data_IF_956621753097
#
_entry.id   IF_956621753097
#
_cell.length_a   1.000
_cell.length_b   1.000
_cell.length_c   1.000
_cell.angle_alpha   90.00
_cell.angle_beta   90.00
_cell.angle_gamma   90.00
#
_symmetry.space_group_name_H-M   'P 1'
#
loop_
_entity.id
_entity.type
_entity.pdbx_description
1 polymer ?
#
# COMPACT_ATOMS: atom_id res chain seq x y z
N UNK A 1 -2.11 -15.80 13.81
CA UNK A 1 -2.66 -15.54 12.83
C UNK A 1 -2.44 -13.83 12.61
N UNK A 2 -2.46 -13.39 12.23
CA UNK A 2 -1.80 -11.59 11.89
C UNK A 2 -3.04 -10.70 12.34
N UNK A 3 -2.95 -9.90 13.74
CA UNK A 3 -3.68 -9.37 14.28
C UNK A 3 -3.47 -7.33 13.75
N UNK A 4 -3.70 -7.17 12.64
CA UNK A 4 -3.49 -5.98 12.00
C UNK A 4 -3.94 -4.72 12.61
N UNK A 5 -2.89 -4.00 13.06
CA UNK A 5 -3.30 -2.64 13.14
C UNK A 5 -4.09 -3.08 14.71
N UNK A 6 -4.01 -3.93 15.22
CA UNK A 6 -5.03 -4.44 16.52
C UNK A 6 -3.82 -4.38 17.73
N UNK A 7 -4.57 -4.24 18.87
CA UNK A 7 -3.71 -4.26 20.43
C UNK A 7 -3.49 -5.24 20.55
N UNK A 8 -3.56 -6.77 20.25
CA UNK A 8 -2.94 -7.84 20.35
C UNK A 8 -1.85 -8.30 19.23
N UNK A 9 -1.71 -7.35 18.59
CA UNK A 9 -0.53 -7.60 17.26
C UNK A 9 0.77 -8.41 18.11
N UNK A 10 1.22 -9.52 17.48
CA UNK A 10 2.28 -10.31 18.41
C UNK A 10 3.08 -10.65 17.12
N UNK A 11 2.94 -10.79 15.92
CA UNK A 11 3.86 -11.23 15.01
C UNK A 11 2.57 -11.79 14.07
N UNK A 12 3.06 -12.54 12.74
CA UNK A 12 2.50 -13.18 11.76
C UNK A 12 2.06 -14.23 12.02
N UNK A 13 1.21 -15.20 10.77
CA UNK A 13 0.82 -16.44 10.74
C UNK A 13 1.19 -16.73 8.97
N UNK A 14 1.58 -17.93 8.96
CA UNK A 14 2.06 -18.30 7.83
C UNK A 14 1.08 -18.73 6.76
N UNK A 15 1.04 -18.54 6.19
CA UNK A 15 0.07 -19.12 5.01
C UNK A 15 0.37 -19.24 3.25
N UNK A 16 -0.34 -20.34 2.86
CA UNK A 16 0.05 -20.77 1.35
C UNK A 16 -1.22 -19.92 0.39
N UNK A 17 -1.01 -19.94 -0.97
CA UNK A 17 -1.37 -19.57 -1.62
C UNK A 17 -0.88 -19.08 -3.45
N UNK A 18 -1.47 -19.60 -4.26
CA UNK A 18 -0.81 -19.50 -5.74
C UNK A 18 -2.22 -18.35 -6.54
N UNK A 19 -1.14 -17.39 -6.99
CA UNK A 19 -2.21 -15.87 -7.52
C UNK A 19 -1.54 -15.75 -9.03
N UNK A 20 -2.23 -15.78 -10.74
CA UNK A 20 -1.82 -15.26 -11.42
C UNK A 20 -2.79 -14.16 -11.66
N UNK A 21 -1.85 -13.48 -12.56
CA UNK A 21 -2.54 -12.00 -13.36
C UNK A 21 -2.58 -12.19 -14.28
N UNK A 22 -3.05 -11.36 -15.86
CA UNK A 22 -2.62 -11.43 -16.80
C UNK A 22 -2.88 -10.08 -17.14
N UNK A 23 -1.98 -9.59 -17.77
CA UNK A 23 -1.84 -8.13 -17.68
C UNK A 23 -1.86 -7.85 -19.59
N UNK A 24 -2.43 -6.71 -19.49
CA UNK A 24 -2.38 -5.95 -20.97
C UNK A 24 -2.74 -4.58 -21.16
N UNK A 25 -1.70 -3.93 -21.83
CA UNK A 25 -2.24 -2.26 -22.20
C UNK A 25 -3.45 -2.06 -22.27
N UNK A 26 -3.89 -0.95 -21.41
CA UNK A 26 -5.22 -0.59 -21.63
C UNK A 26 -6.03 -0.11 -23.03
N UNK A 27 -5.24 0.25 -23.99
CA UNK A 27 -5.47 0.50 -25.04
C UNK A 27 -5.71 -0.79 -26.15
N UNK A 28 -5.17 -1.82 -25.82
CA UNK A 28 -5.16 -2.69 -26.42
C UNK A 28 -6.32 -3.68 -25.93
N UNK A 29 -6.55 -3.49 -24.84
CA UNK A 29 -7.80 -4.43 -23.93
C UNK A 29 -9.10 -3.96 -24.52
N UNK A 30 -8.90 -2.47 -24.29
CA UNK A 30 -10.29 -1.63 -25.46
C UNK A 30 -10.80 -2.28 -26.53
N UNK A 31 -9.62 -2.38 -27.80
CA UNK A 31 -9.38 -2.44 -28.50
C UNK A 31 -9.95 -3.61 -28.97
N UNK A 32 -9.30 -4.91 -28.32
CA UNK A 32 -9.85 -6.52 -28.60
C UNK A 32 -10.92 -6.61 -27.59
N UNK A 33 -11.74 -5.50 -27.37
CA UNK A 33 -12.57 -6.22 -26.45
C UNK A 33 -13.02 -6.80 -25.06
N UNK A 34 -11.61 -6.85 -24.19
CA UNK A 34 -11.39 -7.39 -23.24
C UNK A 34 -12.50 -6.98 -21.94
N UNK A 35 -11.92 -8.47 -21.09
CA UNK A 35 -12.76 -8.08 -20.10
C UNK A 35 -12.17 -7.20 -18.82
N UNK A 36 -11.88 -5.75 -18.49
CA UNK A 36 -11.30 -5.37 -17.71
C UNK A 36 -11.37 -4.55 -16.38
N UNK A 37 -10.88 -5.98 -15.39
CA UNK A 37 -11.14 -5.90 -14.33
C UNK A 37 -10.43 -4.38 -12.68
N UNK A 38 -9.45 -4.30 -13.61
CA UNK A 38 -9.16 -3.36 -12.90
C UNK A 38 -7.65 -2.76 -13.90
N UNK A 39 -6.99 -1.58 -13.52
CA UNK A 39 -6.16 -0.47 -14.19
C UNK A 39 -4.84 -0.06 -13.08
N UNK A 40 -3.76 -0.93 -13.57
CA UNK A 40 -2.88 -0.56 -12.96
C UNK A 40 -1.87 0.73 -13.35
N UNK A 41 -2.40 2.04 -12.39
CA UNK A 41 -2.13 3.20 -12.58
C UNK A 41 -0.20 3.57 -12.70
N UNK A 42 0.21 2.64 -11.84
CA UNK A 42 1.37 2.64 -11.44
C UNK A 42 2.09 1.32 -10.38
N UNK A 43 3.61 1.63 -10.63
CA UNK A 43 4.18 0.46 -9.69
C UNK A 43 5.29 1.05 -9.54
N UNK A 44 5.98 0.85 -8.23
CA UNK A 44 7.44 1.49 -8.31
C UNK A 44 8.15 0.65 -6.91
N UNK A 45 9.11 0.83 -5.98
CA UNK A 45 9.94 0.01 -5.47
C UNK A 45 11.38 0.93 -5.33
N UNK A 46 11.19 0.87 -3.91
CA UNK A 46 12.40 1.38 -3.35
C UNK A 46 13.45 0.38 -1.93
N UNK A 47 13.88 1.23 -1.20
CA UNK A 47 14.37 0.22 -0.06
C UNK A 47 14.36 1.26 1.38
N UNK A 48 14.83 0.46 2.28
CA UNK A 48 14.52 1.36 3.75
C UNK A 48 15.90 2.33 3.89
N UNK A 49 16.79 1.58 3.32
CA UNK A 49 18.23 2.37 3.64
C UNK A 49 19.04 1.78 4.93
N UNK A 50 19.31 2.37 5.26
CA UNK A 50 20.08 2.87 6.87
C UNK A 50 18.56 2.72 7.84
N UNK A 51 18.91 1.75 8.81
CA UNK A 51 17.51 1.38 9.98
C UNK A 51 18.60 0.82 11.27
N UNK A 52 18.37 1.19 12.22
CA UNK A 52 18.79 0.69 13.68
C UNK A 52 18.93 -0.80 13.78
N UNK A 53 18.31 -1.34 13.14
CA UNK A 53 18.04 -2.91 12.74
C UNK A 53 18.28 -3.52 11.26
N UNK A 54 18.70 -4.20 10.93
CA UNK A 54 18.36 -4.65 9.41
C UNK A 54 17.05 -4.92 9.06
N UNK A 55 16.50 -5.69 9.63
CA UNK A 55 15.06 -5.83 9.73
C UNK A 55 13.51 -5.26 9.95
N UNK A 56 14.58 -3.75 10.64
CA UNK A 56 13.52 -2.49 10.89
C UNK A 56 12.54 -1.92 9.90
N UNK A 57 11.35 -1.34 9.74
CA UNK A 57 11.03 -1.35 8.26
C UNK A 57 11.49 0.56 8.79
N UNK A 58 11.26 1.57 7.59
CA UNK A 58 11.77 2.90 7.41
C UNK A 58 10.03 3.28 7.58
N UNK A 59 9.86 4.45 8.02
CA UNK A 59 8.22 5.06 8.03
C UNK A 59 8.89 5.93 6.73
N UNK A 60 10.19 6.59 6.83
CA UNK A 60 10.42 7.85 5.82
C UNK A 60 10.46 7.34 4.58
N UNK A 61 11.15 5.63 3.97
CA UNK A 61 11.23 5.04 2.90
C UNK A 61 9.53 4.68 2.31
N UNK A 62 8.78 4.29 3.54
CA UNK A 62 7.54 4.08 3.20
C UNK A 62 7.00 5.05 2.72
N UNK A 63 6.62 5.82 3.15
CA UNK A 63 5.91 7.32 2.94
C UNK A 63 6.46 8.21 1.28
N UNK A 64 7.71 8.47 1.27
CA UNK A 64 8.58 8.57 -0.06
C UNK A 64 8.33 7.70 -1.38
N UNK A 65 8.51 6.61 -0.73
CA UNK A 65 7.64 5.25 -1.69
C UNK A 65 6.43 5.74 -2.79
N UNK A 66 5.31 5.92 -1.30
CA UNK A 66 3.83 6.07 -1.94
C UNK A 66 3.87 7.46 -2.58
N UNK A 67 4.48 8.74 -2.33
CA UNK A 67 4.39 9.39 -2.58
C UNK A 67 4.78 9.96 -4.68
N UNK A 68 6.08 8.50 -4.17
CA UNK A 68 6.70 8.38 -5.38
C UNK A 68 5.81 7.85 -6.74
N UNK A 69 5.08 7.06 -6.21
CA UNK A 69 4.31 5.98 -7.34
C UNK A 69 3.02 7.01 -7.49
N UNK A 70 2.43 7.82 -6.49
CA UNK A 70 1.24 8.75 -6.78
C UNK A 70 1.75 9.68 -8.15
N UNK A 71 2.90 9.74 -7.82
CA UNK A 71 3.47 11.27 -8.74
C UNK A 71 3.59 11.08 -10.10
N UNK A 72 4.33 9.86 -10.31
CA UNK A 72 4.66 8.66 -11.29
C UNK A 72 2.68 8.16 -12.53
N UNK A 73 1.78 7.97 -11.30
CA UNK A 73 0.62 7.78 -11.91
C UNK A 73 -0.13 8.62 -11.99
N UNK A 74 0.28 10.03 -11.81
CA UNK A 74 -0.21 11.62 -11.88
C UNK A 74 -1.75 11.28 -11.32
N UNK A 75 -1.75 10.43 -9.90
CA UNK A 75 -3.16 10.70 -9.40
C UNK A 75 -3.16 11.51 -8.31
N UNK A 76 -4.53 12.56 -7.87
CA UNK A 76 -4.20 12.71 -6.42
C UNK A 76 -4.60 12.23 -5.83
N UNK A 77 -3.52 12.47 -4.35
CA UNK A 77 -3.87 11.48 -3.11
C UNK A 77 -5.52 11.67 -2.66
N UNK A 78 -6.06 12.75 -2.86
CA UNK A 78 -7.42 13.12 -1.98
C UNK A 78 -8.42 12.29 -3.03
N UNK A 79 -8.11 11.26 -4.06
CA UNK A 79 -8.96 10.05 -4.91
C UNK A 79 -8.68 8.74 -4.20
N UNK A 80 -7.87 8.72 -3.64
CA UNK A 80 -7.55 7.53 -3.10
C UNK A 80 -8.78 7.18 -1.60
N UNK A 81 -9.14 5.80 -1.88
CA UNK A 81 -10.16 5.46 -0.59
C UNK A 81 -10.34 4.56 0.25
N UNK A 82 -9.14 3.27 -0.49
CA UNK A 82 -9.14 2.49 0.11
C UNK A 82 -7.21 1.87 0.01
N UNK A 83 -6.85 1.78 1.02
CA UNK A 83 -5.10 1.04 0.99
C UNK A 83 -5.33 -0.56 1.55
N UNK A 84 -4.97 -1.24 0.74
CA UNK A 84 -4.65 -2.78 1.14
C UNK A 84 -2.91 -2.73 1.74
N UNK A 85 -3.03 -2.88 3.28
CA UNK A 85 -1.87 -2.93 3.77
C UNK A 85 -1.00 -4.02 3.76
N UNK A 86 0.47 -3.94 4.16
CA UNK A 86 0.94 -5.40 4.35
C UNK A 86 -0.01 -5.68 5.84
N UNK A 87 0.30 -5.38 6.72
CA UNK A 87 -0.51 -5.53 7.52
C UNK A 87 -0.16 -6.74 8.40
N UNK A 88 1.42 -6.79 8.97
CA UNK A 88 1.80 -8.37 9.07
C UNK A 88 1.30 -8.72 10.79
N UNK A 89 0.71 -7.70 11.66
CA UNK A 89 0.07 -7.71 12.76
C UNK A 89 0.96 -7.82 13.89
N UNK A 90 2.59 -7.12 13.68
CA UNK A 90 3.61 -7.14 14.43
C UNK A 90 4.07 -5.55 14.99
N UNK A 91 3.83 -5.89 16.56
CA UNK A 91 3.75 -4.76 17.07
C UNK A 91 4.67 -3.36 17.18
N UNK A 92 5.87 -3.53 16.02
CA UNK A 92 6.96 -2.51 15.50
C UNK A 92 6.41 -2.04 13.80
N UNK A 93 6.24 -2.91 12.77
CA UNK A 93 5.51 -3.41 11.88
C UNK A 93 4.41 -2.30 11.61
N UNK A 94 3.36 -2.78 11.88
CA UNK A 94 1.76 -2.13 12.31
C UNK A 94 1.78 -0.41 12.53
N UNK A 95 2.38 -0.50 13.34
CA UNK A 95 2.49 1.22 14.03
C UNK A 95 3.30 2.11 12.86
N UNK A 96 4.28 1.69 12.31
CA UNK A 96 5.35 2.27 11.14
C UNK A 96 4.68 2.56 10.03
N UNK A 97 4.09 1.59 9.48
CA UNK A 97 3.08 1.32 8.04
C UNK A 97 1.81 2.34 8.38
N UNK A 98 0.74 2.10 9.23
CA UNK A 98 -0.03 3.01 9.54
C UNK A 98 0.26 4.90 9.86
N UNK A 99 1.17 4.95 10.26
CA UNK A 99 2.07 6.33 10.57
C UNK A 99 2.75 6.65 9.14
N UNK A 100 2.91 5.69 8.20
CA UNK A 100 3.45 6.42 6.73
C UNK A 100 2.26 6.58 5.91
N UNK A 101 1.40 6.14 5.90
CA UNK A 101 -0.50 5.95 5.10
C UNK A 101 -0.89 7.13 5.72
N UNK A 102 -0.59 7.27 7.08
CA UNK A 102 -1.35 8.76 7.52
C UNK A 102 -0.72 9.55 7.39
N UNK A 103 0.53 9.78 7.10
CA UNK A 103 1.00 11.25 6.97
C UNK A 103 1.29 11.72 5.74
N UNK A 104 0.88 10.57 4.58
CA UNK A 104 0.76 10.76 2.95
C UNK A 104 -0.18 11.34 3.09
N UNK A 105 -1.44 10.73 3.55
CA UNK A 105 -2.95 11.03 3.04
C UNK A 105 -3.61 11.37 4.03
N UNK A 106 -3.54 12.40 5.24
CA UNK A 106 -4.54 12.81 6.27
C UNK A 106 -4.62 13.90 5.48
N UNK A 107 -3.93 14.61 5.38
CA UNK A 107 -3.79 16.12 5.16
C UNK A 107 -5.28 16.40 3.82
N UNK A 108 -5.86 15.33 3.04
CA UNK A 108 -6.63 14.89 2.66
C UNK A 108 -7.91 14.40 2.87
N UNK A 109 -7.90 14.44 4.13
CA UNK A 109 -8.89 13.52 4.36
C UNK A 109 -9.76 14.11 5.61
N UNK A 110 -10.97 13.93 5.85
CA UNK A 110 -12.03 14.35 6.63
C UNK A 110 -12.75 13.05 7.21
N UNK A 111 -13.44 13.43 8.53
CA UNK A 111 -13.77 12.82 9.30
C UNK A 111 -15.67 11.67 8.63
N UNK A 112 -15.95 12.66 7.35
CA UNK A 112 -16.98 12.14 6.53
C UNK A 112 -16.40 11.18 5.62
N UNK A 113 -14.93 11.64 4.82
CA UNK A 113 -14.36 10.85 4.13
C UNK A 113 -12.78 10.58 4.22
N UNK A 114 -13.18 9.36 5.18
CA UNK A 114 -11.66 8.35 5.70
C UNK A 114 -10.88 7.64 4.90
N UNK A 115 -10.00 7.67 4.89
CA UNK A 115 -9.17 6.17 4.13
C UNK A 115 -9.50 5.39 4.94
N UNK A 116 -9.65 4.50 3.99
CA UNK A 116 -10.17 2.67 4.76
C UNK A 116 -8.85 2.05 4.41
N UNK A 117 -8.41 1.40 5.50
CA UNK A 117 -7.54 0.77 5.82
C UNK A 117 -7.84 -0.53 5.98
#
# INVERSE_FOLDING_TARGET
RCYSFDHRASGYARGEGIIAVVLKPIAAAVRDGDMIRAVIRATGSNQDGYTPILTQPSQNAQQELIEHVYKQANLPLTETRYVEAHGTGTPVGDPIEARAIGRVFRKYRSEKEPLYM
#
